data_IF_904109682584
#
_entry.id   IF_904109682584
#
_cell.length_a   1.000
_cell.length_b   1.000
_cell.length_c   1.000
_cell.angle_alpha   90.00
_cell.angle_beta   90.00
_cell.angle_gamma   90.00
#
_symmetry.space_group_name_H-M   'P 1'
#
loop_
_entity.id
_entity.type
_entity.pdbx_description
1 polymer ?
#
# COMPACT_ATOMS: atom_id res chain seq x y z
N UNK A 1 -4.69 -16.93 -4.71
CA UNK A 1 -5.35 -15.41 -4.03
C UNK A 1 -4.54 -15.23 -3.01
N UNK A 2 -4.41 -13.65 -3.30
CA UNK A 2 -3.66 -12.54 -2.05
C UNK A 2 -3.81 -12.34 -0.88
N UNK A 3 -2.86 -12.74 0.10
CA UNK A 3 -3.65 -13.00 1.45
C UNK A 3 -3.37 -11.75 1.93
N UNK A 4 -3.62 -10.97 2.87
CA UNK A 4 -3.21 -10.16 3.83
C UNK A 4 -1.93 -10.26 4.67
N UNK A 5 -1.33 -11.57 4.68
CA UNK A 5 -0.23 -11.57 5.54
C UNK A 5 1.18 -11.35 4.39
N UNK A 6 1.17 -11.57 3.10
CA UNK A 6 1.72 -11.42 2.08
C UNK A 6 1.78 -9.84 1.59
N UNK A 7 0.61 -8.91 1.88
CA UNK A 7 0.65 -7.76 1.72
C UNK A 7 1.18 -6.88 2.51
N UNK A 8 0.92 -6.95 3.74
CA UNK A 8 1.51 -7.32 5.00
C UNK A 8 3.10 -6.61 4.49
N UNK A 9 3.79 -8.32 4.07
CA UNK A 9 5.08 -8.19 4.08
C UNK A 9 5.86 -7.68 3.31
N UNK A 10 5.07 -7.18 2.26
CA UNK A 10 5.24 -6.13 0.75
C UNK A 10 5.41 -4.37 1.62
N UNK A 11 5.07 -4.22 2.28
CA UNK A 11 4.22 -2.96 2.97
C UNK A 11 5.52 -3.06 4.20
N UNK A 12 5.58 -3.98 4.84
CA UNK A 12 6.54 -3.38 6.02
C UNK A 12 7.56 -2.46 6.11
N UNK A 13 8.81 -2.39 5.28
CA UNK A 13 9.44 -1.98 4.96
C UNK A 13 8.93 -0.30 5.28
N UNK A 14 7.95 -0.44 4.27
CA UNK A 14 7.28 1.56 4.30
C UNK A 14 7.21 1.98 5.38
N UNK A 15 6.66 1.40 6.34
CA UNK A 15 6.02 1.78 7.82
C UNK A 15 7.08 2.90 8.44
N UNK A 16 8.43 2.99 8.38
CA UNK A 16 8.96 4.17 9.10
C UNK A 16 8.91 5.56 8.24
N UNK A 17 8.70 4.77 7.03
CA UNK A 17 8.49 6.30 6.40
C UNK A 17 7.13 7.00 6.51
N UNK A 18 6.50 6.05 6.81
CA UNK A 18 4.19 6.19 6.76
C UNK A 18 4.34 6.50 7.66
N UNK A 19 4.99 6.35 8.82
CA UNK A 19 4.89 6.81 10.26
C UNK A 19 5.50 7.84 10.77
N UNK A 20 6.40 8.40 9.63
CA UNK A 20 6.74 9.77 9.54
C UNK A 20 8.37 9.67 10.42
N UNK A 21 8.82 8.31 10.75
CA UNK A 21 10.01 8.14 11.40
C UNK A 21 11.37 8.21 10.50
N UNK A 22 11.47 8.10 8.97
CA UNK A 22 12.22 8.17 8.23
C UNK A 22 11.99 9.40 7.34
N UNK A 23 12.45 9.90 6.69
CA UNK A 23 12.39 11.51 6.19
C UNK A 23 12.12 10.73 4.49
N UNK A 24 12.63 10.25 3.86
CA UNK A 24 12.90 9.15 2.38
C UNK A 24 12.07 7.40 2.15
N UNK A 25 10.66 7.72 1.05
CA UNK A 25 10.84 6.16 1.26
C UNK A 25 12.35 5.02 1.16
N UNK A 26 12.38 4.27 1.60
CA UNK A 26 13.04 3.24 1.86
C UNK A 26 13.10 2.59 0.62
N UNK A 27 14.09 2.00 -0.49
CA UNK A 27 14.13 1.27 -1.57
C UNK A 27 13.69 -0.42 -1.30
N UNK A 28 13.48 -0.89 -0.14
CA UNK A 28 12.83 -2.25 0.29
C UNK A 28 11.17 -1.82 0.19
N UNK A 29 10.90 -0.45 0.45
CA UNK A 29 9.54 -0.30 0.30
C UNK A 29 9.14 0.16 -0.90
N UNK A 30 9.42 0.64 -1.93
CA UNK A 30 9.31 0.43 -3.19
C UNK A 30 9.40 -0.66 -4.42
N UNK A 31 10.19 -1.69 -3.73
CA UNK A 31 10.95 -3.10 -4.14
C UNK A 31 9.21 -3.72 -3.64
N UNK A 32 8.96 -3.32 -2.66
CA UNK A 32 7.82 -4.06 -2.21
C UNK A 32 6.41 -3.53 -2.54
N UNK A 33 6.07 -2.21 -2.80
CA UNK A 33 4.91 -1.66 -3.96
C UNK A 33 4.96 -2.37 -5.03
N UNK A 34 6.06 -2.18 -6.01
CA UNK A 34 6.19 -3.15 -6.83
C UNK A 34 5.90 -4.07 -7.47
N UNK A 35 5.88 -5.10 -6.74
CA UNK A 35 6.17 -6.52 -6.52
C UNK A 35 4.65 -6.93 -6.50
N UNK A 36 4.24 -6.36 -5.30
CA UNK A 36 2.51 -6.33 -4.66
C UNK A 36 1.74 -5.57 -6.15
N UNK A 37 1.99 -4.89 -6.96
CA UNK A 37 1.24 -4.18 -7.75
C UNK A 37 1.48 -5.19 -9.13
N UNK A 38 2.51 -6.07 -9.23
CA UNK A 38 2.61 -6.76 -10.20
C UNK A 38 1.93 -8.27 -9.73
N UNK A 39 1.54 -8.56 -8.38
CA UNK A 39 0.52 -9.63 -8.44
C UNK A 39 -0.85 -9.80 -8.24
N UNK A 40 -0.59 -8.08 -8.11
CA UNK A 40 -2.63 -7.25 -8.59
C UNK A 40 -3.01 -7.67 -9.42
N UNK A 41 -2.80 -8.51 -10.62
CA UNK A 41 -2.91 -8.31 -11.91
C UNK A 41 -4.64 -8.74 -12.23
N UNK A 42 -5.44 -9.06 -11.75
CA UNK A 42 -6.75 -9.02 -11.64
C UNK A 42 -7.84 -8.31 -10.57
N UNK A 43 -9.06 -7.47 -11.23
CA UNK A 43 -9.70 -6.65 -10.53
C UNK A 43 -9.84 -7.75 -8.88
N UNK A 44 -10.44 -8.87 -8.66
CA UNK A 44 -10.13 -9.42 -7.39
C UNK A 44 -9.33 -9.43 -6.41
N UNK A 45 -7.90 -9.54 -7.36
CA UNK A 45 -6.68 -9.48 -6.28
C UNK A 45 -6.89 -7.94 -5.79
N UNK A 46 -6.47 -6.91 -6.65
CA UNK A 46 -6.44 -5.75 -6.50
C UNK A 46 -7.19 -5.05 -5.65
N UNK A 47 -8.77 -5.56 -5.71
CA UNK A 47 -9.77 -5.43 -4.42
C UNK A 47 -9.28 -6.40 -3.18
N UNK A 48 -9.00 -7.46 -2.89
CA UNK A 48 -8.13 -7.77 -1.98
C UNK A 48 -7.23 -7.16 -1.37
N UNK A 49 -6.14 -6.84 -2.32
CA UNK A 49 -4.89 -6.16 -1.89
C UNK A 49 -5.38 -4.48 -1.03
N UNK A 50 -6.49 -4.17 -1.68
CA UNK A 50 -6.94 -2.89 -1.06
C UNK A 50 -7.49 -2.84 0.20
N UNK A 51 -8.33 -4.23 0.41
CA UNK A 51 -8.65 -4.70 2.03
C UNK A 51 -7.96 -4.52 2.53
N UNK A 52 -6.80 -5.29 2.47
CA UNK A 52 -5.52 -5.51 3.04
C UNK A 52 -4.72 -4.64 3.65
N UNK A 53 -4.18 -3.61 2.33
CA UNK A 53 -4.25 -2.18 2.35
C UNK A 53 -4.32 -1.41 3.54
N UNK A 54 -5.99 -1.15 3.54
CA UNK A 54 -6.91 -0.70 4.74
C UNK A 54 -6.80 -1.04 5.94
N UNK A 55 -6.98 -2.18 5.92
CA UNK A 55 -6.91 -2.55 7.29
C UNK A 55 -5.27 -2.66 8.23
N UNK A 56 -4.41 -2.76 7.48
CA UNK A 56 -2.52 -2.28 7.50
C UNK A 56 -3.16 -1.12 8.46
N UNK A 57 -2.98 0.33 7.67
CA UNK A 57 -3.15 0.99 7.55
C UNK A 57 -4.17 1.48 8.73
N UNK A 58 -5.17 1.06 9.00
CA UNK A 58 -6.04 1.24 10.27
C UNK A 58 -5.17 0.61 11.36
N UNK A 59 -4.41 -0.34 11.45
CA UNK A 59 -3.27 -1.32 12.33
C UNK A 59 -2.43 0.35 12.79
N UNK A 60 -1.82 0.84 11.98
CA UNK A 60 -1.27 1.98 12.17
C UNK A 60 -1.60 3.49 12.62
N UNK A 61 -1.80 3.71 13.97
CA UNK A 61 -2.28 5.00 14.35
C UNK A 61 -1.44 6.22 13.53
N UNK A 62 -0.13 6.37 13.71
CA UNK A 62 0.35 7.45 13.31
C UNK A 62 0.39 7.13 12.17
N UNK A 63 -0.20 6.34 10.92
CA UNK A 63 0.01 6.63 9.98
C UNK A 63 -0.40 8.04 9.11
N UNK A 64 0.52 8.71 8.30
CA UNK A 64 0.19 9.94 7.18
C UNK A 64 -0.40 9.26 6.48
N UNK A 65 -1.48 10.05 6.06
CA UNK A 65 -2.36 9.47 4.89
C UNK A 65 -1.67 10.67 4.15
N UNK A 66 -0.94 11.61 3.71
CA UNK A 66 -0.86 11.84 2.38
C UNK A 66 0.46 10.86 2.13
N UNK A 67 1.53 11.07 3.02
CA UNK A 67 2.49 9.73 2.50
C UNK A 67 1.79 8.60 2.03
N UNK A 68 1.07 8.10 2.37
CA UNK A 68 0.55 6.87 2.02
C UNK A 68 -0.15 7.34 0.63
N UNK A 69 -0.95 8.23 0.49
CA UNK A 69 -1.43 8.41 -1.01
C UNK A 69 -0.08 9.00 -1.91
N UNK A 70 0.88 9.49 -1.64
CA UNK A 70 2.04 10.02 -2.52
C UNK A 70 3.10 8.12 -3.07
N UNK A 71 3.08 7.39 -2.21
CA UNK A 71 4.07 6.43 -2.12
C UNK A 71 3.70 5.52 -3.32
N UNK A 72 2.85 5.21 -3.82
CA UNK A 72 2.64 4.88 -5.35
C UNK A 72 3.63 5.47 -6.57
N UNK A 73 3.46 6.70 -6.53
CA UNK A 73 3.90 7.85 -7.52
C UNK A 73 5.56 8.12 -7.22
N UNK A 74 5.75 8.36 -6.02
CA UNK A 74 7.21 7.77 -5.09
C UNK A 74 8.07 6.86 -5.47
N UNK A 75 7.48 5.43 -6.06
CA UNK A 75 8.30 4.57 -5.84
C UNK A 75 7.78 4.13 -7.55
N UNK A 76 7.35 4.72 -8.81
CA UNK A 76 7.04 4.97 -10.22
C UNK A 76 6.14 4.04 -10.21
N UNK A 77 4.85 3.46 -9.82
CA UNK A 77 3.91 2.95 -9.71
C UNK A 77 2.77 3.41 -9.80
N UNK A 78 2.25 3.84 -10.91
CA UNK A 78 0.88 3.88 -11.32
C UNK A 78 -0.94 3.61 -10.91
N UNK A 79 -1.17 3.83 -10.52
CA UNK A 79 -2.48 3.38 -9.66
C UNK A 79 -3.58 4.14 -9.61
N UNK A 80 -5.15 4.14 -10.21
CA UNK A 80 -5.58 4.98 -10.88
C UNK A 80 -6.68 5.50 -9.60
N UNK A 81 -6.06 5.16 -8.30
CA UNK A 81 -6.52 5.38 -6.67
C UNK A 81 -5.92 5.99 -5.98
N UNK A 82 -5.84 6.48 -4.85
CA UNK A 82 -5.75 6.77 -3.58
C UNK A 82 -5.97 5.99 -2.34
N UNK A 83 -4.78 5.27 -2.05
CA UNK A 83 -4.59 4.30 -0.94
C UNK A 83 -4.90 5.28 0.41
N UNK A 84 -5.86 5.06 1.01
CA UNK A 84 -5.92 5.46 2.71
C UNK A 84 -6.81 4.57 3.66
N UNK A 85 -7.24 5.21 4.98
CA UNK A 85 -7.67 4.25 5.73
C UNK A 85 -9.48 4.06 5.58
N UNK A 86 -9.99 4.63 4.34
CA UNK A 86 -11.16 4.90 3.60
C UNK A 86 -11.71 4.90 2.40
N UNK A 87 -10.16 3.93 1.51
CA UNK A 87 -10.71 3.87 0.10
C UNK A 87 -11.42 2.66 0.25
N UNK A 88 -12.59 3.15 -0.52
CA UNK A 88 -13.56 2.31 -1.23
C UNK A 88 -12.77 0.73 -2.20
N UNK A 89 -12.83 -0.43 -1.44
CA UNK A 89 -12.04 -1.30 -2.46
C UNK A 89 -13.23 -1.93 -3.17
N UNK A 90 -14.12 -1.57 -3.41
CA UNK A 90 -15.20 -2.11 -4.08
C UNK A 90 -15.24 -1.50 -5.74
N UNK A 91 -14.97 -0.40 -5.36
CA UNK A 91 -14.78 0.88 -6.60
C UNK A 91 -13.23 0.33 -7.38
N UNK A 92 -12.51 -0.29 -6.50
CA UNK A 92 -11.01 -0.54 -7.56
C UNK A 92 -11.64 -1.79 -8.19
N UNK A 93 -10.95 -1.02 -9.86
CA UNK A 93 -11.00 -2.41 -10.83
C UNK A 93 -9.50 -2.31 -11.48
#
# INVERSE_FOLDING_TARGET
>A
ALSCGTVSGYVAPCIGYLAQNAPAVPTACCSGVTSLNNMARTTPDRQQACRCLVGAANALPTINVARAAGLPKACGVNIPYKISKTTNCNSVK
#
